data_IF_734446502509
#
_entry.id   IF_734446502509
#
_cell.length_a   1.000
_cell.length_b   1.000
_cell.length_c   1.000
_cell.angle_alpha   90.00
_cell.angle_beta   90.00
_cell.angle_gamma   90.00
#
_symmetry.space_group_name_H-M   'P 1'
#
loop_
_entity.id
_entity.type
_entity.pdbx_description
1 polymer ?
#
# COMPACT_ATOMS: atom_id res chain seq x y z
N UNK A 1 -15.69 -10.65 7.44
CA UNK A 1 -15.86 -11.90 6.49
C UNK A 1 -14.48 -12.66 7.51
N UNK A 2 -14.48 -14.10 6.97
CA UNK A 2 -13.59 -14.97 6.73
C UNK A 2 -12.60 -14.82 5.92
N UNK A 3 -11.32 -15.39 6.41
CA UNK A 3 -10.24 -15.60 5.60
C UNK A 3 -10.90 -16.58 4.71
N UNK A 4 -11.41 -17.56 5.63
CA UNK A 4 -11.46 -19.21 4.95
C UNK A 4 -12.20 -18.82 3.54
N UNK A 5 -13.03 -18.17 3.14
CA UNK A 5 -13.63 -17.35 2.39
C UNK A 5 -12.72 -16.92 0.90
N UNK A 6 -12.10 -16.19 1.36
CA UNK A 6 -11.00 -15.94 0.58
C UNK A 6 -10.35 -17.03 -0.22
N UNK A 7 -10.07 -17.84 0.85
CA UNK A 7 -8.74 -19.07 0.49
C UNK A 7 -9.21 -20.14 -0.82
N UNK A 8 -10.61 -20.04 0.09
CA UNK A 8 -11.50 -21.23 -0.72
C UNK A 8 -12.04 -20.64 -2.37
N UNK A 9 -11.86 -19.17 -2.05
CA UNK A 9 -12.45 -18.80 -3.55
C UNK A 9 -11.02 -18.65 -4.48
N UNK A 10 -9.69 -18.59 -3.74
CA UNK A 10 -8.25 -18.67 -4.47
C UNK A 10 -8.35 -20.03 -5.25
N UNK A 11 -8.22 -21.11 -4.30
CA UNK A 11 -8.27 -22.19 -4.35
C UNK A 11 -9.04 -22.99 -5.99
N UNK A 12 -10.07 -22.69 -5.57
CA UNK A 12 -11.22 -23.12 -7.09
C UNK A 12 -10.55 -22.01 -8.46
N UNK A 13 -10.67 -20.48 -8.21
CA UNK A 13 -10.12 -19.63 -9.26
C UNK A 13 -8.75 -20.51 -9.84
N UNK A 14 -7.42 -20.95 -8.74
CA UNK A 14 -6.33 -21.77 -9.12
C UNK A 14 -6.64 -22.89 -9.93
N UNK A 15 -7.24 -24.01 -9.93
CA UNK A 15 -7.49 -25.08 -9.76
C UNK A 15 -8.60 -25.69 -10.94
N UNK A 16 -9.06 -24.14 -11.59
CA UNK A 16 -9.76 -23.56 -13.02
C UNK A 16 -9.09 -24.16 -13.98
N UNK A 17 -7.64 -23.38 -13.50
CA UNK A 17 -6.59 -22.51 -14.72
C UNK A 17 -7.18 -21.87 -15.85
N UNK A 18 -8.74 -21.34 -15.12
CA UNK A 18 -8.91 -19.94 -16.09
C UNK A 18 -8.92 -18.67 -15.67
N UNK A 19 -7.03 -18.36 -15.64
CA UNK A 19 -6.66 -17.04 -15.20
C UNK A 19 -7.26 -15.72 -15.70
N UNK A 20 -8.56 -15.92 -15.70
CA UNK A 20 -9.27 -14.86 -15.90
C UNK A 20 -9.40 -13.50 -14.64
N UNK A 21 -9.70 -12.13 -15.06
CA UNK A 21 -10.10 -10.91 -14.23
C UNK A 21 -11.33 -10.80 -14.52
N UNK A 22 -12.00 -10.14 -13.33
CA UNK A 22 -13.44 -9.66 -13.15
C UNK A 22 -12.77 -8.15 -13.99
N UNK A 23 -14.10 -7.40 -14.32
CA UNK A 23 -13.38 -6.03 -14.77
C UNK A 23 -13.83 -5.09 -13.36
N UNK A 24 -13.82 -4.19 -13.71
CA UNK A 24 -14.35 -2.77 -12.49
C UNK A 24 -15.12 -3.23 -11.88
N UNK A 25 -15.08 -2.69 -10.33
CA UNK A 25 -16.59 -2.75 -9.71
C UNK A 25 -17.28 -2.43 -10.45
N UNK A 26 -18.35 -2.68 -10.29
CA UNK A 26 -19.93 -1.65 -10.74
C UNK A 26 -19.75 0.20 -10.34
N UNK A 27 -19.86 0.88 -10.86
CA UNK A 27 -20.05 2.22 -10.86
C UNK A 27 -20.66 3.16 -9.32
N UNK A 28 -21.92 2.12 -8.99
CA UNK A 28 -22.86 2.63 -8.23
C UNK A 28 -22.09 2.15 -6.79
N UNK A 29 -21.19 0.61 -6.82
CA UNK A 29 -21.28 0.00 -6.07
C UNK A 29 -19.70 0.61 -5.24
N UNK A 30 -19.41 1.04 -6.27
CA UNK A 30 -18.05 1.44 -5.72
C UNK A 30 -17.77 3.26 -5.34
N UNK A 31 -19.08 3.71 -5.79
CA UNK A 31 -19.61 5.04 -5.68
C UNK A 31 -20.13 5.09 -3.99
N UNK A 32 -20.94 3.72 -3.83
CA UNK A 32 -21.42 3.40 -2.24
C UNK A 32 -20.10 3.49 -1.34
N UNK A 33 -19.26 2.57 -1.65
CA UNK A 33 -18.15 1.99 -1.08
C UNK A 33 -16.98 2.97 -0.80
N UNK A 34 -16.75 3.74 -1.89
CA UNK A 34 -16.11 5.26 -1.22
C UNK A 34 -16.58 6.26 -0.62
N UNK A 35 -17.80 6.64 -0.96
CA UNK A 35 -18.86 7.62 -0.20
C UNK A 35 -18.79 7.28 1.48
N UNK A 36 -19.28 5.98 1.59
CA UNK A 36 -19.00 5.30 3.14
C UNK A 36 -17.80 5.39 3.80
N UNK A 37 -16.97 5.24 2.88
CA UNK A 37 -15.22 5.80 3.62
C UNK A 37 -14.61 7.31 3.83
N UNK A 38 -15.48 7.90 3.24
CA UNK A 38 -14.87 9.02 3.42
C UNK A 38 -14.93 9.77 4.55
N UNK A 39 -13.50 10.18 4.92
CA UNK A 39 -13.82 10.22 6.50
C UNK A 39 -13.42 9.66 7.65
N UNK A 40 -12.99 8.26 7.20
CA UNK A 40 -12.82 7.46 7.90
C UNK A 40 -11.41 6.57 7.63
N UNK A 41 -10.67 6.43 9.01
CA UNK A 41 -9.41 5.96 8.37
C UNK A 41 -9.05 5.14 7.67
N UNK A 42 -7.96 4.73 7.26
CA UNK A 42 -7.33 3.94 6.18
C UNK A 42 -7.80 2.45 7.06
N UNK A 43 -7.87 0.99 6.47
CA UNK A 43 -7.74 -0.02 7.42
C UNK A 43 -6.39 -0.53 7.50
N UNK A 44 -5.42 -0.26 7.03
CA UNK A 44 -4.35 -1.17 6.71
C UNK A 44 -3.48 -0.48 7.58
N UNK A 45 -2.75 -1.50 8.66
CA UNK A 45 -2.31 -1.43 9.81
C UNK A 45 -1.55 -0.29 10.22
N UNK A 46 -0.44 0.01 8.82
CA UNK A 46 0.63 0.92 8.73
C UNK A 46 0.08 2.22 8.24
N UNK A 47 -1.08 2.37 8.27
CA UNK A 47 -1.47 3.39 7.54
C UNK A 47 -2.21 4.58 8.48
N UNK A 48 -2.20 6.05 8.25
CA UNK A 48 -2.68 6.69 9.35
C UNK A 48 -3.75 8.26 8.17
N UNK A 49 -3.77 7.71 7.31
CA UNK A 49 -4.83 8.02 6.22
C UNK A 49 -6.21 8.50 6.47
N UNK A 50 -6.69 9.52 6.83
CA UNK A 50 -7.74 9.94 6.33
C UNK A 50 -8.32 9.90 4.54
N UNK A 51 -9.35 8.74 4.89
CA UNK A 51 -9.82 8.67 3.34
C UNK A 51 -10.76 10.02 2.59
N UNK A 52 -10.31 9.98 1.68
CA UNK A 52 -11.05 11.56 1.23
C UNK A 52 -11.64 10.78 -0.30
N UNK A 53 -13.48 10.78 -0.14
CA UNK A 53 -13.89 10.92 -1.65
C UNK A 53 -13.83 12.05 -2.26
N UNK A 54 -13.30 12.02 -3.49
CA UNK A 54 -12.98 12.98 -4.51
C UNK A 54 -13.79 12.68 -5.43
N UNK A 55 -15.27 13.29 -5.26
CA UNK A 55 -16.12 13.00 -6.41
C UNK A 55 -15.80 13.41 -8.00
N UNK A 56 -16.14 13.02 -8.94
CA UNK A 56 -15.84 13.40 -9.91
C UNK A 56 -14.35 12.97 -10.74
N UNK A 57 -13.65 13.25 -9.93
CA UNK A 57 -12.12 13.05 -9.81
C UNK A 57 -11.30 11.88 -10.24
N UNK A 58 -10.40 12.15 -11.34
CA UNK A 58 -9.02 11.11 -11.59
C UNK A 58 -8.02 10.90 -10.61
N UNK A 59 -8.23 9.83 -9.64
CA UNK A 59 -7.18 9.86 -8.90
C UNK A 59 -6.21 9.03 -9.56
N UNK A 60 -5.37 10.32 -9.23
CA UNK A 60 -3.81 9.77 -9.55
C UNK A 60 -3.06 9.70 -8.37
N UNK A 61 -1.22 10.04 -8.28
CA UNK A 61 -0.65 9.80 -7.46
C UNK A 61 -0.46 10.72 -6.52
N UNK A 62 -1.14 12.11 -6.66
CA UNK A 62 -1.29 13.04 -6.30
C UNK A 62 -2.38 13.18 -5.08
N UNK A 63 -3.02 12.36 -5.05
CA UNK A 63 -4.45 11.76 -3.97
C UNK A 63 -3.80 10.51 -3.13
N UNK A 64 -2.86 10.44 -2.47
CA UNK A 64 -2.87 9.30 -1.29
C UNK A 64 -3.74 8.82 -0.69
N UNK A 65 -4.24 9.72 -0.22
CA UNK A 65 -5.43 9.59 0.44
C UNK A 65 -6.77 9.17 0.36
N UNK A 66 -6.82 9.58 -1.20
CA UNK A 66 -8.28 9.35 -2.19
C UNK A 66 -8.40 7.56 -2.12
N UNK A 67 -9.98 7.84 -1.00
CA UNK A 67 -10.81 6.84 -1.17
C UNK A 67 -10.56 5.63 -2.29
N UNK A 68 -10.33 4.54 -2.69
CA UNK A 68 -10.30 3.55 -4.07
C UNK A 68 -11.50 2.68 -2.86
N UNK A 69 -11.98 1.93 -4.27
CA UNK A 69 -12.56 0.01 -4.10
C UNK A 69 -10.98 -0.62 -4.21
N UNK A 70 -11.20 -1.49 -3.31
CA UNK A 70 -10.29 -2.52 -3.38
C UNK A 70 -10.57 -4.24 -3.02
N UNK A 71 -10.50 -5.03 -3.74
CA UNK A 71 -10.33 -6.32 -4.02
C UNK A 71 -9.77 -6.81 -2.73
N UNK A 72 -10.35 -7.43 -1.40
CA UNK A 72 -9.65 -8.43 -0.73
C UNK A 72 -9.04 -9.61 -0.80
N UNK A 73 -9.68 -10.01 -2.03
CA UNK A 73 -8.99 -10.73 -2.94
C UNK A 73 -8.49 -10.22 -4.43
N UNK A 74 -7.30 -10.22 -4.62
CA UNK A 74 -6.82 -9.62 -5.86
C UNK A 74 -7.79 -9.98 -6.98
N UNK A 75 -7.82 -9.41 -7.79
CA UNK A 75 -8.89 -9.60 -8.97
C UNK A 75 -7.70 -10.28 -10.22
N UNK A 76 -6.33 -10.09 -10.10
CA UNK A 76 -5.37 -11.49 -10.73
C UNK A 76 -5.33 -12.58 -9.68
N UNK A 77 -5.66 -12.99 -8.88
CA UNK A 77 -6.21 -14.06 -7.90
C UNK A 77 -7.40 -14.19 -8.02
N UNK A 78 -8.66 -14.28 -9.26
CA UNK A 78 -9.67 -14.45 -9.13
C UNK A 78 -10.87 -14.04 -7.74
N UNK A 79 -10.63 -12.65 -7.73
CA UNK A 79 -11.30 -11.56 -6.73
C UNK A 79 -12.39 -11.14 -7.63
N UNK A 80 -13.38 -11.08 -7.30
CA UNK A 80 -15.23 -10.81 -7.54
C UNK A 80 -15.66 -9.61 -7.08
N UNK A 81 -16.41 -9.45 -8.47
CA UNK A 81 -17.22 -7.95 -7.85
C UNK A 81 -18.43 -8.27 -6.86
N UNK A 82 -18.53 -8.68 -5.49
CA UNK A 82 -19.35 -8.77 -4.43
C UNK A 82 -19.01 -7.96 -3.50
N UNK A 83 -20.14 -7.48 -2.76
CA UNK A 83 -19.79 -6.94 -1.19
C UNK A 83 -18.86 -7.37 -0.21
N UNK A 84 -19.03 -8.78 -0.37
CA UNK A 84 -17.85 -9.75 0.65
C UNK A 84 -15.86 -9.71 -0.43
N UNK A 85 -15.97 -9.05 -1.68
CA UNK A 85 -14.91 -9.30 -1.99
C UNK A 85 -14.53 -7.56 -2.50
N UNK A 86 -15.01 -6.81 -1.81
CA UNK A 86 -14.66 -5.39 -1.78
C UNK A 86 -14.84 -4.39 -0.61
N UNK A 87 -13.42 -3.98 0.11
CA UNK A 87 -13.35 -2.81 1.02
C UNK A 87 -13.25 -1.63 0.59
N UNK A 88 -13.30 -0.62 0.94
CA UNK A 88 -12.72 0.71 1.13
C UNK A 88 -11.09 1.02 1.31
N UNK A 89 -10.21 1.24 1.13
CA UNK A 89 -8.40 1.36 0.91
C UNK A 89 -7.94 2.86 0.56
N UNK A 90 -6.80 3.30 1.05
CA UNK A 90 -6.61 4.60 0.58
C UNK A 90 -5.80 4.15 -0.47
N UNK A 91 -5.60 5.25 -1.61
CA UNK A 91 -4.89 5.12 -3.22
C UNK A 91 -3.30 4.75 -2.91
N UNK A 92 -3.00 5.39 -1.47
CA UNK A 92 -1.72 4.83 -1.35
C UNK A 92 -1.46 3.47 -1.31
N UNK A 93 -2.49 3.14 -0.07
CA UNK A 93 -2.02 1.36 0.37
C UNK A 93 -2.59 0.29 -0.59
N UNK A 94 -3.68 1.24 -1.54
CA UNK A 94 -4.28 -0.05 -2.72
C UNK A 94 -2.77 -0.22 -3.83
N UNK A 95 -2.35 0.84 -3.90
CA UNK A 95 -1.23 1.04 -5.45
C UNK A 95 -0.21 0.04 -4.82
N UNK A 96 0.04 0.27 -3.33
CA UNK A 96 1.26 -0.23 -3.23
C UNK A 96 1.39 -1.68 -2.66
N UNK A 97 0.42 -2.53 -3.00
CA UNK A 97 -0.63 -3.55 -2.71
C UNK A 97 -0.27 -4.55 -4.17
N UNK A 98 -0.87 -3.46 -5.10
CA UNK A 98 -0.91 -3.81 -6.43
C UNK A 98 0.25 -4.20 -6.99
N UNK A 99 1.32 -2.95 -6.73
CA UNK A 99 2.80 -3.23 -6.95
C UNK A 99 3.74 -4.17 -6.45
N UNK A 100 3.37 -4.63 -5.27
CA UNK A 100 4.26 -6.00 -4.26
C UNK A 100 3.41 -7.06 -5.28
N UNK A 101 2.16 -7.46 -5.49
CA UNK A 101 1.41 -8.23 -6.07
C UNK A 101 2.52 -8.56 -7.82
N UNK A 102 2.08 -7.23 -8.12
CA UNK A 102 2.56 -7.51 -9.65
C UNK A 102 4.17 -7.63 -9.66
N UNK A 103 4.85 -6.99 -9.08
CA UNK A 103 6.43 -6.44 -9.13
C UNK A 103 7.12 -7.79 -8.86
N UNK A 104 6.77 -8.65 -7.23
CA UNK A 104 7.12 -9.79 -6.48
C UNK A 104 6.75 -11.15 -7.20
N UNK A 105 5.84 -11.19 -7.70
CA UNK A 105 4.95 -12.06 -8.28
C UNK A 105 4.63 -11.82 -9.42
N UNK A 106 3.79 -10.95 -10.29
CA UNK A 106 3.66 -11.78 -11.59
C UNK A 106 4.96 -11.47 -12.75
N UNK A 107 5.30 -10.32 -12.49
CA UNK A 107 6.73 -10.49 -13.23
C UNK A 107 7.70 -10.60 -12.88
N UNK A 108 7.93 -11.26 -11.59
CA UNK A 108 9.08 -12.20 -11.54
C UNK A 108 9.35 -13.40 -12.05
N UNK A 109 7.84 -14.20 -12.28
CA UNK A 109 7.86 -15.38 -12.82
C UNK A 109 6.84 -15.04 -14.24
N UNK A 110 6.33 -14.57 -14.87
CA UNK A 110 6.27 -14.18 -16.27
C UNK A 110 4.78 -13.95 -16.25
N UNK A 111 4.15 -14.81 -15.60
CA UNK A 111 2.89 -14.49 -15.57
C UNK A 111 2.20 -15.44 -14.06
N UNK A 112 1.05 -14.87 -14.14
CA UNK A 112 -0.12 -15.31 -12.43
C UNK A 112 0.37 -16.74 -12.49
N UNK A 113 -0.01 -17.37 -13.63
CA UNK A 113 -0.32 -19.21 -13.32
C UNK A 113 1.02 -19.67 -13.36
N UNK A 114 2.47 -19.00 -13.46
CA UNK A 114 3.43 -19.94 -13.28
C UNK A 114 4.24 -18.97 -11.73
N UNK A 115 3.45 -18.42 -11.30
CA UNK A 115 3.55 -18.11 -9.67
C UNK A 115 3.34 -19.56 -8.57
N UNK A 116 4.41 -19.62 -7.85
CA UNK A 116 4.03 -20.96 -6.73
C UNK A 116 2.45 -20.70 -5.73
N UNK A 117 1.77 -21.42 -5.88
CA UNK A 117 0.61 -21.28 -5.28
C UNK A 117 0.81 -20.96 -4.19
N UNK A 118 1.65 -21.73 -3.06
CA UNK A 118 1.51 -21.09 -1.99
C UNK A 118 2.27 -19.73 -1.38
N UNK A 119 3.14 -19.18 -2.53
CA UNK A 119 3.36 -17.73 -2.39
C UNK A 119 2.03 -17.11 -2.27
N UNK A 120 1.29 -17.37 -3.44
CA UNK A 120 0.10 -16.72 -3.89
C UNK A 120 -1.04 -16.17 -2.78
N UNK A 121 -0.87 -17.33 -2.07
CA UNK A 121 -1.34 -17.81 -1.02
C UNK A 121 -1.11 -17.05 -0.06
N UNK A 122 -0.25 -16.61 0.26
CA UNK A 122 1.15 -16.07 1.59
C UNK A 122 0.51 -14.84 1.11
N UNK A 123 0.42 -13.82 -0.23
CA UNK A 123 0.24 -12.63 -0.26
C UNK A 123 -0.73 -12.55 0.16
N UNK A 124 -2.04 -13.39 -0.78
CA UNK A 124 -3.68 -12.83 -0.71
C UNK A 124 -3.73 -12.94 0.96
N UNK A 125 -2.99 -13.79 1.86
CA UNK A 125 -3.18 -14.24 3.40
C UNK A 125 -3.19 -12.34 3.93
N UNK A 126 -1.74 -12.47 3.81
CA UNK A 126 -1.42 -11.04 3.86
C UNK A 126 -2.29 -9.75 3.41
N UNK A 127 -2.20 -9.60 2.24
CA UNK A 127 -3.33 -8.73 1.54
C UNK A 127 -4.38 -8.60 2.52
N UNK A 128 -5.14 -9.82 3.12
CA UNK A 128 -6.72 -9.66 3.70
C UNK A 128 -6.43 -9.21 4.80
N UNK A 129 -5.11 -9.77 6.06
CA UNK A 129 -4.90 -9.37 7.16
C UNK A 129 -4.47 -8.04 7.53
N UNK A 130 -3.86 -7.18 6.63
CA UNK A 130 -2.96 -5.98 6.71
C UNK A 130 -4.30 -5.20 7.32
N UNK A 131 -5.69 -5.46 6.66
CA UNK A 131 -6.57 -4.73 7.23
C UNK A 131 -6.86 -5.11 8.66
N UNK A 132 -6.76 -6.25 9.17
CA UNK A 132 -7.30 -6.30 10.34
C UNK A 132 -6.90 -6.55 11.72
N UNK A 133 -7.47 -5.70 12.45
CA UNK A 133 -7.06 -5.85 14.09
C UNK A 133 -6.62 -6.97 14.94
N UNK A 134 -6.17 -8.26 14.30
CA UNK A 134 -5.83 -9.22 14.89
C UNK A 134 -4.11 -9.48 13.42
N UNK A 135 -4.26 -8.39 12.86
CA UNK A 135 -2.61 -8.12 12.32
C UNK A 135 -1.45 -8.37 13.34
N UNK A 136 -0.28 -9.87 12.89
CA UNK A 136 0.77 -9.66 13.56
C UNK A 136 1.86 -9.80 12.60
N UNK A 137 3.15 -8.95 12.65
CA UNK A 137 3.92 -8.73 11.61
C UNK A 137 4.45 -9.59 11.40
N UNK A 138 4.93 -10.62 13.06
CA UNK A 138 5.42 -11.83 12.99
C UNK A 138 5.42 -13.31 12.21
N UNK A 139 3.80 -13.35 11.15
CA UNK A 139 3.45 -14.53 10.18
C UNK A 139 3.82 -13.63 8.87
N UNK A 140 4.20 -12.50 8.65
CA UNK A 140 4.40 -12.12 7.43
C UNK A 140 6.08 -10.90 7.01
N UNK A 141 6.80 -11.26 7.40
CA UNK A 141 8.17 -10.47 8.07
C UNK A 141 8.28 -9.75 6.68
N UNK A 142 9.04 -10.74 5.60
CA UNK A 142 9.16 -10.04 4.41
C UNK A 142 7.99 -9.33 3.91
N UNK A 143 6.89 -9.61 3.92
CA UNK A 143 5.93 -8.57 3.23
C UNK A 143 5.88 -7.37 3.63
N UNK A 144 5.97 -7.27 5.22
CA UNK A 144 5.92 -6.42 6.45
C UNK A 144 6.97 -5.45 5.81
N UNK A 145 8.33 -5.92 5.91
CA UNK A 145 9.43 -4.99 5.34
C UNK A 145 9.08 -3.82 4.25
N UNK A 146 8.33 -5.27 2.93
CA UNK A 146 8.82 -4.57 1.70
C UNK A 146 7.56 -3.78 1.62
N UNK A 147 6.37 -3.50 2.11
CA UNK A 147 5.50 -2.56 2.35
C UNK A 147 5.79 -1.44 3.01
N UNK A 148 6.50 -1.68 4.37
CA UNK A 148 7.12 -0.39 5.17
C UNK A 148 7.94 0.27 4.68
N UNK A 149 9.04 -0.60 3.66
CA UNK A 149 10.10 0.27 2.50
C UNK A 149 9.42 0.96 1.35
N UNK A 150 8.53 0.28 1.03
CA UNK A 150 7.70 1.22 -0.45
C UNK A 150 6.81 2.08 0.51
N UNK A 151 6.45 2.29 1.54
CA UNK A 151 5.69 3.70 2.46
C UNK A 151 6.52 4.50 2.86
N UNK A 152 8.12 4.21 2.64
CA UNK A 152 8.75 4.80 3.19
C UNK A 152 8.95 4.88 4.62
N UNK A 153 8.15 4.15 5.34
CA UNK A 153 8.35 4.26 6.87
C UNK A 153 10.13 3.55 7.38
N UNK A 154 11.30 3.19 7.07
CA UNK A 154 12.20 3.41 6.86
C UNK A 154 12.69 4.04 7.37
N UNK A 155 12.48 5.39 6.45
CA UNK A 155 13.37 6.21 6.20
C UNK A 155 12.50 7.39 7.49
N UNK A 156 11.83 6.98 8.24
CA UNK A 156 10.69 7.93 9.20
C UNK A 156 11.44 7.07 11.04
N UNK A 157 11.79 6.32 10.75
CA UNK A 157 12.42 5.64 12.19
C UNK A 157 13.87 5.54 12.51
N UNK A 158 14.55 6.14 11.68
CA UNK A 158 15.97 6.42 11.79
C UNK A 158 16.36 8.27 11.96
N UNK A 159 15.64 8.66 12.81
CA UNK A 159 16.12 10.37 12.69
C UNK A 159 16.18 10.20 14.43
N UNK A 160 17.49 10.09 14.83
CA UNK A 160 17.27 10.01 16.66
C UNK A 160 18.20 11.75 16.97
N UNK A 161 17.19 11.95 17.97
CA UNK A 161 17.67 14.01 17.12
C UNK A 161 18.68 14.50 18.16
N UNK A 162 19.93 13.34 18.07
CA UNK A 162 21.42 13.62 17.73
C UNK A 162 21.45 13.96 16.20
N UNK A 163 21.03 13.38 15.41
CA UNK A 163 21.55 13.93 13.97
C UNK A 163 20.68 14.83 13.77
N UNK A 164 20.06 15.16 13.88
CA UNK A 164 19.09 17.01 13.69
C UNK A 164 20.27 17.77 14.25
N UNK A 165 21.02 17.68 15.68
CA UNK A 165 21.94 18.56 16.13
C UNK A 165 23.21 18.65 15.55
N UNK A 166 23.94 17.70 14.49
CA UNK A 166 25.02 17.36 13.63
C UNK A 166 24.50 18.54 12.40
N UNK A 167 23.25 18.43 11.99
CA UNK A 167 22.76 18.80 10.78
C UNK A 167 22.24 20.53 11.23
N UNK A 168 21.99 21.06 12.55
CA UNK A 168 22.33 22.50 12.94
C UNK A 168 23.74 22.83 12.84
N UNK A 169 24.52 22.06 13.32
CA UNK A 169 25.91 22.71 13.70
C UNK A 169 26.51 22.57 12.08
N UNK A 170 26.44 22.00 11.35
CA UNK A 170 27.31 22.12 10.45
C UNK A 170 26.43 23.01 9.45
N UNK A 171 25.35 23.61 9.83
CA UNK A 171 24.50 24.15 8.86
C UNK A 171 24.86 25.69 8.80
N UNK A 172 25.30 25.85 10.60
CA UNK A 172 25.58 27.09 11.64
C UNK A 172 27.08 27.68 11.56
N UNK A 173 27.72 26.52 10.99
CA UNK A 173 29.34 26.58 10.77
C UNK A 173 29.59 27.23 9.19
N UNK A 174 29.23 26.39 8.18
CA UNK A 174 29.12 27.55 7.25
C UNK A 174 28.41 28.22 6.96
N UNK A 175 27.46 29.45 7.44
CA UNK A 175 26.79 30.68 7.23
C UNK A 175 28.16 31.47 8.06
N UNK A 176 28.87 30.75 9.14
CA UNK A 176 30.25 31.83 9.75
C UNK A 176 31.12 31.46 9.13
N UNK A 177 31.61 30.68 7.87
CA UNK A 177 32.81 30.42 7.25
C UNK A 177 32.51 31.68 5.95
N UNK A 178 31.03 31.28 5.34
CA UNK A 178 30.81 32.80 4.34
C UNK A 178 30.65 34.40 4.73
N UNK A 179 30.56 34.47 6.42
CA UNK A 179 30.43 35.67 6.79
C UNK A 179 31.90 36.41 6.82
N UNK A 180 32.54 35.45 7.19
CA UNK A 180 34.48 35.84 7.25
C UNK A 180 34.74 36.04 5.77
N UNK A 181 34.68 35.17 5.00
CA UNK A 181 35.17 35.81 3.87
C UNK A 181 34.60 36.36 2.54
N UNK A 182 33.15 37.34 3.16
CA UNK A 182 32.92 38.66 2.73
C UNK A 182 33.77 39.68 3.49
N UNK A 183 33.87 39.62 4.76
CA UNK A 183 34.57 40.76 5.22
C UNK A 183 36.23 41.29 4.69
N UNK A 184 36.70 40.22 4.02
CA UNK A 184 38.11 40.05 3.61
C UNK A 184 38.29 40.82 2.05
N UNK A 185 37.15 40.56 1.48
CA UNK A 185 37.12 41.23 -0.20
C UNK A 185 36.67 42.82 -0.13
N UNK A 186 36.61 43.59 1.14
CA UNK A 186 36.28 44.88 0.96
C UNK A 186 37.52 45.44 1.58
N UNK A 187 38.55 45.54 1.72
CA UNK A 187 39.74 46.11 2.86
C UNK A 187 40.97 45.96 1.58
#
# INVERSE_FOLDING_TARGET
MSLDRVRKRLHEWWSRGDWGICGHAPDDMSRKIKKAAHGKKCPVVFCDHIMTYYEGELIDDKYPDAATTEHMLPRACGGVNEEWCLEARCNRCNTLLGQILNEDYIQKYGHISKVPFGGLKEFVDFHYRISSKAFDEKFYPDLVQRFKQKIGWDSQTQLNDDEMSESQSLASSLISEVSNEAEEVIS
#
